data_IF_867897435654
#
_entry.id   IF_867897435654
#
_cell.length_a   1.000
_cell.length_b   1.000
_cell.length_c   1.000
_cell.angle_alpha   90.00
_cell.angle_beta   90.00
_cell.angle_gamma   90.00
#
_symmetry.space_group_name_H-M   'P 1'
#
loop_
_entity.id
_entity.type
_entity.pdbx_description
1 polymer ?
#
# COMPACT_ATOMS: atom_id res chain seq x y z
N UNK A 1 1.82 -24.83 10.05
CA UNK A 1 1.29 -24.11 8.39
C UNK A 1 2.74 -23.90 7.79
N UNK A 2 2.90 -24.43 6.45
CA UNK A 2 4.13 -23.92 5.52
C UNK A 2 3.00 -23.30 4.60
N UNK A 3 3.36 -21.67 4.75
CA UNK A 3 3.06 -21.04 3.44
C UNK A 3 3.91 -20.29 2.84
N UNK A 4 3.36 -20.14 1.26
CA UNK A 4 4.00 -19.59 0.44
C UNK A 4 3.28 -17.72 0.38
N UNK A 5 4.36 -16.69 0.49
CA UNK A 5 3.78 -15.68 -0.03
C UNK A 5 4.53 -15.31 -1.52
N UNK A 6 3.73 -14.90 -2.49
CA UNK A 6 4.09 -14.85 -3.60
C UNK A 6 3.79 -13.27 -4.54
N UNK A 7 4.89 -12.44 -4.40
CA UNK A 7 5.18 -11.28 -5.32
C UNK A 7 5.10 -11.17 -6.52
N UNK A 8 4.76 -10.41 -7.54
CA UNK A 8 4.93 -10.13 -8.53
C UNK A 8 6.05 -9.22 -8.70
N UNK A 9 6.34 -8.17 -7.62
CA UNK A 9 7.41 -7.27 -8.18
C UNK A 9 8.62 -7.41 -7.37
N UNK A 10 9.55 -6.90 -7.79
CA UNK A 10 11.06 -6.43 -7.14
C UNK A 10 10.95 -6.21 -5.35
N UNK A 11 10.87 -7.22 -4.86
CA UNK A 11 11.11 -7.66 -3.51
C UNK A 11 12.22 -6.87 -2.83
N UNK A 12 13.56 -6.03 -4.18
CA UNK A 12 14.88 -5.59 -3.43
C UNK A 12 14.50 -3.81 -3.35
N UNK A 13 13.02 -3.41 -3.95
CA UNK A 13 12.47 -2.12 -3.81
C UNK A 13 11.72 -1.99 -2.64
N UNK A 14 11.43 -1.42 -1.93
CA UNK A 14 10.28 -0.97 -0.90
C UNK A 14 8.96 -0.24 -1.63
N UNK A 15 7.99 -0.71 -1.10
CA UNK A 15 6.62 -0.17 -1.91
C UNK A 15 5.75 -0.86 -1.13
N UNK A 16 3.81 -0.37 -1.14
CA UNK A 16 3.19 -0.68 -0.63
C UNK A 16 2.53 -2.52 -0.48
N UNK A 17 2.73 -3.22 -1.73
CA UNK A 17 2.73 -4.16 -1.98
C UNK A 17 3.82 -5.41 -0.95
N UNK A 18 4.97 -4.88 -0.91
CA UNK A 18 6.19 -5.55 -0.83
C UNK A 18 6.26 -5.00 1.10
N UNK A 19 5.71 -4.03 1.35
CA UNK A 19 5.51 -3.60 2.75
C UNK A 19 4.36 -4.80 3.28
N UNK A 20 3.39 -4.56 2.78
CA UNK A 20 2.72 -5.57 3.33
C UNK A 20 2.79 -7.17 3.58
N UNK A 21 3.47 -8.12 2.54
CA UNK A 21 3.92 -8.99 2.80
C UNK A 21 4.99 -9.29 3.72
N UNK A 22 6.13 -7.98 4.25
CA UNK A 22 6.94 -8.40 4.90
C UNK A 22 5.97 -8.22 6.15
N UNK A 23 5.27 -7.90 6.52
CA UNK A 23 4.51 -7.66 7.70
C UNK A 23 3.86 -8.70 7.83
N UNK A 24 3.10 -9.38 7.01
CA UNK A 24 2.32 -10.71 7.28
C UNK A 24 3.42 -12.12 7.28
N UNK A 25 5.05 -11.73 6.37
CA UNK A 25 5.38 -12.64 6.86
C UNK A 25 5.97 -12.67 8.76
N UNK A 26 6.56 -11.48 9.00
CA UNK A 26 7.00 -11.43 10.28
C UNK A 26 5.83 -11.76 11.59
N UNK A 27 4.08 -11.82 10.86
CA UNK A 27 3.20 -11.80 11.90
C UNK A 27 3.07 -13.34 12.03
N UNK A 28 3.12 -14.06 10.34
CA UNK A 28 2.89 -15.29 11.01
C UNK A 28 3.80 -16.34 10.98
N UNK A 29 5.69 -15.69 11.02
CA UNK A 29 6.69 -16.31 11.76
C UNK A 29 6.33 -16.52 13.14
N UNK A 30 5.94 -15.20 13.79
CA UNK A 30 5.85 -14.78 15.14
C UNK A 30 4.17 -15.82 15.40
N UNK A 31 3.45 -16.50 15.32
CA UNK A 31 2.41 -17.07 14.84
C UNK A 31 2.73 -18.95 14.70
N UNK A 32 4.27 -19.01 14.60
CA UNK A 32 5.06 -19.72 14.55
C UNK A 32 4.51 -21.09 12.97
N UNK A 33 4.80 -20.32 12.27
CA UNK A 33 4.74 -20.72 10.67
C UNK A 33 5.63 -20.98 10.27
N UNK A 34 5.63 -21.81 9.03
CA UNK A 34 6.73 -21.55 8.14
C UNK A 34 6.60 -21.24 6.83
N UNK A 35 7.01 -19.62 6.75
CA UNK A 35 6.57 -19.11 5.54
C UNK A 35 7.90 -18.53 5.11
N UNK A 36 7.52 -19.15 3.22
CA UNK A 36 8.41 -18.62 2.54
C UNK A 36 7.87 -17.47 1.30
N UNK A 37 8.95 -16.74 0.96
CA UNK A 37 8.45 -15.45 -0.02
C UNK A 37 9.51 -15.96 -1.01
N UNK A 38 8.31 -15.65 -1.92
CA UNK A 38 8.44 -16.09 -3.61
C UNK A 38 8.64 -15.26 -4.21
N UNK A 39 9.44 -14.25 -4.87
CA UNK A 39 9.80 -12.70 -5.52
C UNK A 39 10.63 -12.65 -6.60
N UNK A 40 10.41 -11.78 -7.73
CA UNK A 40 11.68 -11.25 -7.75
C UNK A 40 12.35 -10.38 -7.34
N UNK A 41 13.73 -10.60 -7.56
CA UNK A 41 14.52 -9.55 -7.23
C UNK A 41 15.75 -8.88 -7.82
N UNK A 42 16.01 -7.94 -7.94
CA UNK A 42 17.30 -7.31 -8.78
C UNK A 42 18.70 -7.20 -7.61
N UNK A 43 18.65 -7.73 -6.35
CA UNK A 43 19.69 -7.91 -5.23
C UNK A 43 19.25 -8.67 -4.15
N UNK A 44 20.33 -8.77 -3.47
CA UNK A 44 20.28 -9.74 -2.29
C UNK A 44 18.72 -8.88 -0.87
N UNK A 45 17.61 -9.60 -0.26
CA UNK A 45 17.21 -9.58 0.21
C UNK A 45 17.42 -10.09 1.54
N UNK A 46 18.16 -8.95 2.52
CA UNK A 46 18.59 -10.17 3.58
C UNK A 46 17.70 -9.91 4.98
N UNK A 47 16.30 -8.77 4.75
CA UNK A 47 15.40 -9.11 5.98
C UNK A 47 14.59 -10.28 5.99
N UNK A 48 15.24 -11.06 5.08
CA UNK A 48 14.14 -12.72 5.02
C UNK A 48 15.36 -13.54 5.18
N UNK A 49 16.17 -13.22 4.96
CA UNK A 49 17.00 -14.45 4.52
C UNK A 49 16.79 -15.59 3.77
N UNK A 50 17.33 -16.72 4.60
CA UNK A 50 16.99 -18.10 4.12
C UNK A 50 15.31 -19.02 3.47
N UNK A 51 14.62 -17.88 3.98
CA UNK A 51 12.99 -17.66 3.61
C UNK A 51 12.70 -17.58 2.71
N UNK A 52 13.68 -16.84 1.44
CA UNK A 52 13.22 -15.60 0.70
C UNK A 52 13.69 -16.64 -0.50
N UNK A 53 12.55 -16.75 -1.54
CA UNK A 53 13.47 -17.77 -3.13
C UNK A 53 12.76 -17.14 -3.98
N UNK A 54 14.40 -16.30 -4.56
CA UNK A 54 13.89 -15.67 -5.82
C UNK A 54 13.90 -16.20 -6.91
N UNK A 55 12.80 -16.14 -7.82
CA UNK A 55 12.33 -16.30 -9.15
C UNK A 55 12.43 -15.21 -10.06
N UNK A 56 12.94 -15.11 -11.22
CA UNK A 56 12.56 -13.91 -12.23
C UNK A 56 13.91 -13.02 -12.06
N UNK A 57 13.90 -12.32 -12.86
CA UNK A 57 14.77 -11.00 -12.96
C UNK A 57 13.88 -9.85 -13.22
N UNK A 58 13.97 -8.99 -12.56
CA UNK A 58 13.01 -7.87 -12.31
C UNK A 58 13.28 -6.69 -13.67
N UNK A 59 12.44 -5.93 -14.25
CA UNK A 59 12.47 -5.26 -15.28
C UNK A 59 11.97 -4.19 -15.09
N UNK A 60 12.03 -2.91 -14.87
CA UNK A 60 11.50 -1.91 -14.65
C UNK A 60 10.63 -1.56 -15.69
N UNK A 61 9.11 -1.42 -15.76
CA UNK A 61 7.81 -1.66 -16.81
C UNK A 61 6.85 -0.05 -16.33
N UNK A 62 6.99 1.20 -17.57
CA UNK A 62 6.23 2.22 -16.89
C UNK A 62 4.83 2.04 -16.92
N UNK A 63 3.76 1.94 -15.49
CA UNK A 63 2.84 1.45 -15.54
C UNK A 63 1.74 2.40 -15.01
N UNK A 64 0.67 3.04 -15.29
CA UNK A 64 -0.23 3.75 -14.78
C UNK A 64 0.19 4.96 -13.49
N UNK A 65 1.75 5.64 -14.65
CA UNK A 65 1.88 7.07 -14.32
C UNK A 65 3.61 6.99 -13.09
N UNK A 66 3.52 5.76 -12.99
CA UNK A 66 4.91 4.76 -12.00
C UNK A 66 5.68 3.92 -12.48
N UNK A 67 6.76 3.17 -12.08
CA UNK A 67 7.50 2.21 -12.09
C UNK A 67 7.17 1.38 -11.77
N UNK A 68 6.87 -0.14 -12.38
CA UNK A 68 6.59 -1.33 -11.99
C UNK A 68 7.88 -2.06 -12.33
N UNK A 69 8.40 -2.54 -11.45
CA UNK A 69 9.44 -3.52 -11.26
C UNK A 69 8.68 -5.09 -11.37
N UNK A 70 8.69 -5.79 -12.65
CA UNK A 70 8.19 -7.16 -12.57
C UNK A 70 9.45 -8.24 -13.36
N UNK A 71 9.22 -9.32 -13.48
CA UNK A 71 9.98 -10.26 -14.34
C UNK A 71 8.85 -10.45 -15.70
N UNK A 72 9.33 -10.52 -16.58
CA UNK A 72 9.03 -10.55 -17.70
C UNK A 72 9.39 -11.99 -18.74
N UNK A 73 9.93 -12.65 -17.81
CA UNK A 73 10.82 -14.00 -18.48
C UNK A 73 9.55 -15.19 -18.50
N UNK A 74 9.45 -15.69 -19.60
CA UNK A 74 8.62 -16.88 -20.12
C UNK A 74 9.37 -18.25 -19.65
N UNK A 75 10.72 -18.15 -19.31
CA UNK A 75 11.12 -19.62 -18.62
C UNK A 75 11.02 -19.69 -16.92
N UNK A 76 10.07 -19.55 -16.43
CA UNK A 76 9.90 -19.53 -14.83
C UNK A 76 9.27 -20.90 -14.73
N UNK A 77 8.56 -21.82 -15.30
CA UNK A 77 8.06 -22.77 -15.10
C UNK A 77 8.63 -23.70 -14.82
N UNK A 78 9.90 -24.37 -14.86
CA UNK A 78 11.03 -25.70 -14.79
C UNK A 78 10.90 -25.17 -12.92
N UNK A 79 11.54 -23.79 -13.14
CA UNK A 79 11.72 -23.30 -11.50
C UNK A 79 10.37 -23.56 -10.31
N UNK A 80 9.88 -22.74 -11.12
CA UNK A 80 8.59 -23.01 -10.22
C UNK A 80 7.80 -24.32 -9.99
N UNK A 81 8.05 -24.95 -10.87
CA UNK A 81 8.09 -26.45 -10.53
C UNK A 81 8.66 -27.13 -9.61
N UNK A 82 9.83 -26.80 -9.68
CA UNK A 82 11.09 -27.74 -9.04
C UNK A 82 10.53 -27.03 -7.44
N UNK A 83 10.54 -26.20 -7.50
CA UNK A 83 9.83 -24.86 -5.77
C UNK A 83 8.66 -25.85 -5.22
N UNK A 84 7.70 -25.29 -6.16
CA UNK A 84 6.44 -26.49 -5.59
C UNK A 84 6.58 -27.21 -4.94
N UNK A 85 7.20 -28.31 -6.21
CA UNK A 85 7.44 -29.84 -5.49
C UNK A 85 7.82 -30.27 -3.97
N UNK A 86 9.29 -29.20 -4.01
CA UNK A 86 10.03 -29.02 -3.22
C UNK A 86 9.32 -28.94 -1.83
N UNK A 87 8.70 -27.23 -1.57
CA UNK A 87 8.03 -26.84 -0.63
C UNK A 87 7.22 -27.71 0.20
N UNK A 88 6.06 -27.85 -0.88
CA UNK A 88 4.82 -28.56 -0.63
C UNK A 88 3.96 -27.84 0.45
N UNK A 89 3.76 -26.31 -0.37
CA UNK A 89 3.01 -25.75 0.79
C UNK A 89 1.52 -26.27 1.02
N UNK A 90 0.87 -25.65 1.85
CA UNK A 90 -0.16 -26.11 2.68
C UNK A 90 -1.15 -25.10 1.82
N UNK A 91 -0.70 -23.77 2.01
CA UNK A 91 -1.52 -22.49 1.37
C UNK A 91 -0.61 -22.02 0.56
N UNK A 92 -1.17 -21.18 -0.64
CA UNK A 92 0.09 -20.08 -1.50
C UNK A 92 -0.76 -18.72 -1.25
N UNK A 93 -0.25 -17.66 -0.61
CA UNK A 93 -0.97 -16.44 -0.99
C UNK A 93 -0.21 -15.29 -2.12
N UNK A 94 -1.04 -15.30 -2.76
CA UNK A 94 -0.42 -14.54 -4.14
C UNK A 94 -1.03 -13.12 -4.45
N UNK A 95 -0.10 -12.62 -4.08
CA UNK A 95 -0.66 -10.75 -4.20
C UNK A 95 -0.42 -10.14 -5.80
N UNK A 96 -1.37 -10.02 -6.06
CA UNK A 96 -1.95 -9.27 -7.23
C UNK A 96 -1.89 -10.87 -8.05
N UNK A 97 -2.66 -11.91 -7.99
CA UNK A 97 -2.17 -12.75 -8.80
C UNK A 97 -2.46 -13.24 -10.29
N UNK A 98 -3.05 -12.13 -10.86
CA UNK A 98 -3.03 -12.14 -12.32
C UNK A 98 -1.88 -11.27 -12.92
N UNK A 99 -1.38 -10.79 -12.39
CA UNK A 99 0.17 -9.95 -12.68
C UNK A 99 0.89 -10.89 -13.81
N UNK A 100 1.16 -10.34 -14.69
CA UNK A 100 1.74 -11.90 -15.75
C UNK A 100 3.25 -12.24 -15.34
N UNK A 101 3.71 -13.47 -15.92
CA UNK A 101 5.00 -14.32 -15.30
C UNK A 101 4.44 -14.83 -14.02
N UNK A 102 4.98 -14.50 -13.33
CA UNK A 102 5.56 -15.00 -12.02
C UNK A 102 4.09 -15.34 -11.11
N UNK A 103 3.21 -14.55 -10.84
CA UNK A 103 2.08 -14.73 -9.60
C UNK A 103 1.60 -15.97 -10.89
N UNK A 104 1.22 -15.24 -12.48
CA UNK A 104 0.32 -16.31 -13.28
C UNK A 104 0.39 -17.49 -13.49
N UNK A 105 2.27 -17.64 -13.29
CA UNK A 105 2.73 -18.94 -13.39
C UNK A 105 2.70 -19.90 -12.28
N UNK A 106 2.95 -19.48 -10.93
CA UNK A 106 2.45 -19.72 -9.87
C UNK A 106 1.17 -20.51 -9.88
N UNK A 107 0.31 -19.52 -10.13
CA UNK A 107 -1.23 -19.89 -10.05
C UNK A 107 -1.49 -20.87 -10.71
N UNK A 108 -1.24 -21.20 -12.01
CA UNK A 108 -1.15 -22.20 -13.28
C UNK A 108 -0.24 -23.61 -12.59
N UNK A 109 0.27 -23.78 -12.16
CA UNK A 109 1.32 -24.81 -11.57
C UNK A 109 1.20 -25.37 -9.91
N UNK A 110 0.56 -24.26 -9.26
CA UNK A 110 -0.28 -24.90 -7.98
C UNK A 110 -1.14 -26.04 -7.95
N UNK A 111 -0.90 -26.92 -7.53
CA UNK A 111 -2.02 -27.88 -6.90
C UNK A 111 -2.39 -28.08 -5.53
N UNK A 112 -2.07 -26.99 -4.53
CA UNK A 112 -2.54 -26.44 -3.13
C UNK A 112 -3.98 -25.20 -3.16
N UNK A 113 -3.99 -25.01 -2.07
CA UNK A 113 -4.99 -24.24 -1.48
C UNK A 113 -4.30 -22.39 -2.10
N UNK A 114 -5.33 -21.69 -3.08
CA UNK A 114 -4.34 -20.61 -3.12
C UNK A 114 -5.65 -19.24 -3.20
N UNK A 115 -4.73 -18.72 -2.20
CA UNK A 115 -5.89 -17.22 -1.54
C UNK A 115 -4.98 -16.10 -2.97
N UNK A 116 -5.86 -14.97 -3.03
CA UNK A 116 -5.00 -14.24 -4.36
C UNK A 116 -5.62 -13.01 -2.91
N UNK A 117 -4.87 -11.51 -2.73
CA UNK A 117 -4.71 -10.46 -2.23
C UNK A 117 -4.58 -9.44 -3.53
N UNK A 118 -5.70 -8.50 -4.25
CA UNK A 118 -5.78 -7.46 -4.93
C UNK A 118 -5.61 -6.11 -4.33
N UNK A 119 -4.12 -5.37 -4.49
CA UNK A 119 -3.94 -4.12 -4.35
C UNK A 119 -4.27 -2.67 -5.27
N UNK A 120 -4.69 -3.60 -6.81
CA UNK A 120 -4.45 -2.11 -7.33
C UNK A 120 -5.94 -1.51 -7.26
N UNK A 121 -6.37 -0.53 -7.35
CA UNK A 121 -7.60 0.12 -7.51
C UNK A 121 -7.33 0.61 -9.38
N UNK A 122 -6.53 0.53 -9.94
CA UNK A 122 -7.09 1.37 -11.27
C UNK A 122 -5.60 0.90 -12.58
N UNK A 123 -6.42 0.55 -13.39
CA UNK A 123 -6.23 -0.53 -14.91
C UNK A 123 -4.17 -0.31 -14.65
N UNK A 124 -3.90 -1.74 -14.57
CA UNK A 124 -2.54 -2.01 -14.52
C UNK A 124 -2.76 -2.72 -15.82
N UNK A 125 -1.63 -2.81 -16.78
CA UNK A 125 -1.55 -3.65 -17.63
C UNK A 125 -1.69 -5.43 -17.74
N UNK A 126 -1.77 -5.75 -16.28
CA UNK A 126 -2.25 -6.96 -16.16
C UNK A 126 -3.58 -7.59 -16.24
N UNK A 127 -4.24 -6.30 -15.88
CA UNK A 127 -6.05 -6.55 -16.39
C UNK A 127 -6.72 -6.35 -17.64
N UNK A 128 -5.72 -5.96 -18.27
CA UNK A 128 -6.37 -4.76 -19.68
C UNK A 128 -5.53 -5.61 -20.71
N UNK A 129 -5.51 -7.07 -20.74
CA UNK A 129 -4.98 -7.90 -21.93
C UNK A 129 -6.35 -7.90 -22.64
N UNK A 130 -6.83 -7.16 -23.65
CA UNK A 130 -7.92 -7.38 -24.09
C UNK A 130 -8.17 -7.90 -25.38
N UNK A 131 -7.70 -8.98 -25.00
CA UNK A 131 -7.28 -10.49 -26.09
C UNK A 131 -8.22 -11.68 -25.59
N UNK A 132 -8.98 -12.34 -26.90
CA UNK A 132 -9.72 -13.36 -26.91
C UNK A 132 -9.25 -14.16 -25.65
N UNK A 133 -7.97 -14.96 -26.03
CA UNK A 133 -7.19 -15.95 -25.25
C UNK A 133 -6.62 -15.88 -23.89
N UNK A 134 -6.40 -14.14 -23.57
CA UNK A 134 -6.21 -13.90 -22.61
C UNK A 134 -7.47 -14.07 -21.47
N UNK A 135 -8.46 -13.78 -21.88
CA UNK A 135 -9.78 -14.09 -21.18
C UNK A 135 -10.07 -15.65 -20.45
N UNK A 136 -9.64 -16.66 -21.55
CA UNK A 136 -10.22 -17.62 -21.57
C UNK A 136 -8.84 -18.06 -20.58
N UNK A 137 -7.33 -17.74 -20.39
CA UNK A 137 -6.30 -18.28 -19.70
C UNK A 137 -6.83 -17.71 -18.21
N UNK A 138 -7.48 -16.70 -18.02
CA UNK A 138 -8.12 -15.83 -16.45
C UNK A 138 -9.17 -16.57 -16.50
N UNK A 139 -10.06 -17.14 -17.06
CA UNK A 139 -11.10 -18.09 -16.86
C UNK A 139 -10.47 -19.56 -16.18
N UNK A 140 -9.81 -19.96 -16.59
CA UNK A 140 -9.27 -21.13 -16.08
C UNK A 140 -8.41 -21.03 -14.98
N UNK A 141 -7.89 -19.81 -14.50
CA UNK A 141 -6.96 -19.29 -13.52
C UNK A 141 -7.47 -19.24 -12.38
N UNK A 142 -8.99 -18.29 -12.64
CA UNK A 142 -9.26 -17.50 -11.27
C UNK A 142 -10.05 -18.71 -10.68
N UNK A 143 -10.55 -19.62 -11.34
CA UNK A 143 -11.26 -20.91 -10.83
C UNK A 143 -10.13 -21.54 -9.38
N UNK A 144 -9.04 -21.19 -9.64
CA UNK A 144 -7.79 -21.98 -9.01
C UNK A 144 -7.94 -20.83 -7.25
N UNK A 145 -8.35 -19.71 -7.49
CA UNK A 145 -8.44 -19.23 -6.14
C UNK A 145 -9.72 -19.39 -5.83
N UNK A 146 -9.25 -19.75 -4.52
CA UNK A 146 -10.27 -20.39 -3.25
C UNK A 146 -10.58 -19.30 -2.27
N UNK A 147 -10.08 -17.93 -2.49
CA UNK A 147 -10.11 -16.76 -1.23
C UNK A 147 -9.48 -15.60 -2.14
N UNK A 148 -10.11 -14.52 -1.81
CA UNK A 148 -10.21 -13.76 -2.64
C UNK A 148 -10.01 -12.63 -1.33
N UNK A 149 -9.01 -11.74 -1.46
CA UNK A 149 -8.71 -10.62 -0.90
C UNK A 149 -8.69 -9.34 -1.55
N UNK A 150 -9.74 -8.07 -1.25
CA UNK A 150 -9.63 -7.01 -1.59
C UNK A 150 -9.09 -5.77 -0.59
N UNK A 151 -8.28 -5.03 -0.53
CA UNK A 151 -7.24 -4.17 0.44
C UNK A 151 -8.27 -2.88 0.71
N UNK A 152 -9.49 -2.96 0.08
CA UNK A 152 -10.19 -1.51 0.01
C UNK A 152 -11.49 -2.25 -0.62
N UNK A 153 -12.60 -1.26 -0.58
CA UNK A 153 -13.98 -1.62 -1.54
C UNK A 153 -13.42 -0.91 -3.01
N UNK A 154 -12.79 0.42 -3.11
CA UNK A 154 -12.28 0.18 -4.25
C UNK A 154 -11.53 -0.59 -5.04
N UNK A 155 -10.37 -1.10 -4.63
CA UNK A 155 -9.38 -2.54 -4.75
C UNK A 155 -10.75 -3.47 -5.13
N UNK A 156 -11.56 -3.80 -4.31
CA UNK A 156 -12.56 -4.92 -4.87
C UNK A 156 -13.20 -4.66 -6.24
N UNK A 157 -13.70 -3.00 -5.86
CA UNK A 157 -14.25 -2.91 -7.40
C UNK A 157 -13.69 -2.96 -8.53
N UNK A 158 -12.61 -2.36 -8.14
CA UNK A 158 -11.65 -2.96 -9.79
C UNK A 158 -11.84 -4.35 -9.65
N UNK A 159 -10.79 -5.31 -8.99
CA UNK A 159 -10.60 -6.70 -9.56
C UNK A 159 -11.97 -7.18 -9.56
N UNK A 160 -13.16 -7.01 -8.78
CA UNK A 160 -14.39 -7.75 -9.41
C UNK A 160 -15.00 -7.66 -10.70
N UNK A 161 -14.83 -6.20 -11.27
CA UNK A 161 -15.35 -6.01 -12.94
C UNK A 161 -14.53 -6.80 -13.65
N UNK A 162 -13.10 -7.62 -13.23
CA UNK A 162 -12.19 -8.45 -14.35
C UNK A 162 -12.72 -9.78 -13.55
N UNK A 163 -12.67 -9.73 -12.50
CA UNK A 163 -12.37 -11.71 -12.02
C UNK A 163 -13.58 -11.33 -10.82
N UNK A 164 -15.07 -11.83 -11.33
CA UNK A 164 -16.55 -11.91 -10.54
C UNK A 164 -15.64 -12.67 -9.29
N UNK A 165 -16.89 -12.71 -8.78
CA UNK A 165 -17.12 -13.51 -7.20
C UNK A 165 -16.98 -12.89 -5.72
N UNK A 166 -17.07 -13.56 -4.79
CA UNK A 166 -17.31 -12.88 -3.69
C UNK A 166 -15.92 -12.66 -2.64
N UNK A 167 -15.60 -11.36 -2.28
CA UNK A 167 -14.20 -10.83 -1.96
C UNK A 167 -14.28 -10.45 -0.67
N UNK A 168 -13.33 -10.68 0.23
CA UNK A 168 -13.24 -10.58 1.47
C UNK A 168 -12.46 -9.38 1.34
N UNK A 169 -12.83 -8.16 2.23
CA UNK A 169 -12.31 -6.70 2.65
C UNK A 169 -11.39 -7.01 3.60
N UNK A 170 -9.85 -7.26 3.51
CA UNK A 170 -9.01 -7.31 4.76
C UNK A 170 -8.24 -6.15 4.25
N UNK A 171 -8.00 -5.16 5.33
CA UNK A 171 -7.30 -4.02 4.51
C UNK A 171 -6.11 -3.69 4.70
N UNK A 172 -5.56 -2.63 4.82
CA UNK A 172 -3.91 -3.08 4.94
C UNK A 172 -3.50 -2.38 6.47
N UNK A 173 -2.64 -3.47 7.05
CA UNK A 173 -2.05 -2.78 8.26
C UNK A 173 -1.01 -1.48 8.75
N UNK A 174 -0.84 -1.32 9.99
CA UNK A 174 0.57 -0.10 9.66
C UNK A 174 1.27 -1.17 11.26
N UNK A 175 2.23 -1.13 11.69
CA UNK A 175 2.91 -1.40 12.49
C UNK A 175 3.15 -0.53 13.45
N UNK A 176 2.41 -0.87 14.49
CA UNK A 176 2.41 -0.02 15.75
C UNK A 176 3.56 -0.35 16.50
N UNK A 177 4.15 -1.64 16.59
CA UNK A 177 5.56 -1.22 17.71
C UNK A 177 6.43 -0.34 16.75
N UNK A 178 6.41 -0.11 15.73
CA UNK A 178 7.73 0.66 14.85
C UNK A 178 6.56 2.05 14.37
N UNK A 179 5.65 2.51 14.30
CA UNK A 179 4.76 4.15 14.36
C UNK A 179 4.06 3.79 15.67
N UNK A 180 4.91 4.43 16.44
CA UNK A 180 4.27 4.61 17.62
C UNK A 180 4.52 6.28 18.25
N UNK A 181 3.63 6.72 19.12
CA UNK A 181 3.89 8.12 19.62
C UNK A 181 4.74 8.35 20.55
N UNK A 182 5.89 7.13 20.86
CA UNK A 182 7.00 7.73 21.83
C UNK A 182 8.30 8.14 20.81
N UNK A 183 8.08 7.52 19.48
CA UNK A 183 9.45 7.92 18.66
C UNK A 183 10.18 9.36 19.01
N UNK A 184 11.65 9.70 19.10
CA UNK A 184 11.87 11.11 19.64
C UNK A 184 11.66 11.77 17.79
N UNK A 185 11.00 13.28 17.85
CA UNK A 185 11.16 13.99 16.28
C UNK A 185 12.65 14.37 16.12
N UNK A 186 12.89 14.77 14.87
CA UNK A 186 13.48 14.90 14.19
C UNK A 186 14.47 16.64 15.04
N UNK A 187 15.66 16.12 15.38
CA UNK A 187 15.39 18.01 16.91
C UNK A 187 16.06 19.08 15.47
N UNK A 188 16.62 19.01 14.27
CA UNK A 188 16.62 20.31 13.50
C UNK A 188 15.19 20.92 13.04
N UNK A 189 14.32 20.05 13.22
CA UNK A 189 12.98 20.98 12.84
C UNK A 189 11.68 21.49 14.08
N UNK A 190 12.68 21.41 15.49
CA UNK A 190 12.16 21.64 16.66
C UNK A 190 12.64 23.40 16.74
N UNK A 191 12.02 24.18 15.81
CA UNK A 191 12.91 25.62 15.93
C UNK A 191 11.78 26.42 16.47
N UNK A 192 9.84 25.84 16.70
CA UNK A 192 9.38 26.57 16.62
C UNK A 192 8.44 26.84 15.69
N UNK A 193 8.38 26.23 14.19
CA UNK A 193 8.31 26.83 13.02
C UNK A 193 7.26 25.29 13.06
N UNK A 194 5.53 25.90 12.17
CA UNK A 194 4.78 24.51 12.22
C UNK A 194 5.54 23.75 11.29
N UNK A 195 5.34 22.54 11.52
CA UNK A 195 5.83 21.87 10.41
C UNK A 195 4.92 21.05 9.99
N UNK A 196 4.62 21.29 8.53
CA UNK A 196 4.07 20.18 7.36
C UNK A 196 4.51 19.58 6.47
N UNK A 197 4.07 18.14 6.83
CA UNK A 197 4.44 16.61 6.36
C UNK A 197 3.92 15.83 4.93
N UNK A 198 4.91 16.12 3.96
CA UNK A 198 4.34 15.59 2.68
C UNK A 198 5.35 13.74 2.91
N UNK A 199 4.62 13.32 2.43
CA UNK A 199 4.86 11.13 2.33
C UNK A 199 4.46 10.97 1.71
N UNK A 200 5.58 10.55 0.29
CA UNK A 200 5.76 9.95 -1.02
C UNK A 200 6.29 10.02 -2.10
N UNK A 201 6.37 9.14 -2.97
CA UNK A 201 7.04 9.28 -4.37
C UNK A 201 6.49 10.63 -4.90
N UNK A 202 7.77 11.18 -5.81
CA UNK A 202 7.16 12.57 -6.26
C UNK A 202 6.42 12.31 -7.39
N UNK A 203 5.48 11.85 -7.69
CA UNK A 203 4.74 11.25 -8.45
C UNK A 203 3.18 12.61 -9.08
N UNK A 204 2.91 12.55 -10.01
CA UNK A 204 2.00 13.98 -10.37
C UNK A 204 0.60 13.51 -9.81
N UNK A 205 -0.17 12.27 -9.43
CA UNK A 205 -0.88 11.51 -8.75
C UNK A 205 -1.00 11.81 -7.61
N UNK A 206 0.38 12.50 -6.21
CA UNK A 206 0.10 12.55 -5.46
C UNK A 206 -0.11 13.99 -4.81
N UNK A 207 0.09 14.98 -6.15
CA UNK A 207 -0.72 16.00 -5.55
C UNK A 207 0.39 17.12 -5.05
N UNK A 208 2.09 17.17 -4.86
CA UNK A 208 2.37 17.93 -4.22
C UNK A 208 2.71 19.32 -4.74
N UNK A 209 2.47 19.09 -6.43
CA UNK A 209 2.26 20.67 -6.86
C UNK A 209 0.59 21.69 -6.56
N UNK A 210 -0.49 20.87 -6.26
CA UNK A 210 -1.71 21.31 -5.00
C UNK A 210 -1.06 21.51 -3.94
N UNK A 211 -0.44 20.90 -3.32
CA UNK A 211 0.40 21.45 -2.20
C UNK A 211 1.42 22.97 -1.99
N UNK A 212 1.89 22.66 -3.38
CA UNK A 212 2.85 23.70 -2.67
C UNK A 212 2.46 25.30 -3.36
N UNK A 213 0.85 25.11 -4.30
CA UNK A 213 0.30 26.30 -4.03
C UNK A 213 -0.52 26.29 -3.41
N UNK A 214 -1.17 25.66 -2.61
CA UNK A 214 -1.67 25.69 -0.69
C UNK A 214 -0.53 26.49 -0.17
N UNK A 215 0.65 25.92 0.09
CA UNK A 215 1.38 26.39 1.05
C UNK A 215 1.79 27.94 0.81
N UNK A 216 2.03 28.08 -0.29
CA UNK A 216 2.27 29.54 -0.89
C UNK A 216 0.81 30.45 0.04
N UNK A 217 0.24 30.10 0.31
CA UNK A 217 -1.12 30.67 0.49
C UNK A 217 -0.98 30.75 2.03
N UNK A 218 -0.73 29.30 2.94
CA UNK A 218 -0.08 29.26 4.24
C UNK A 218 0.90 29.86 4.48
N UNK A 219 1.63 29.94 3.87
CA UNK A 219 3.06 30.76 3.99
C UNK A 219 3.68 32.44 4.44
N UNK A 220 2.12 32.85 3.22
CA UNK A 220 1.82 34.48 3.75
C UNK A 220 1.22 34.82 4.95
N UNK A 221 0.24 33.93 5.60
CA UNK A 221 -0.43 34.37 6.73
C UNK A 221 0.37 33.42 8.03
N UNK A 222 1.20 32.43 7.81
CA UNK A 222 1.78 31.71 8.86
C UNK A 222 3.57 31.89 8.28
N UNK A 223 3.75 33.49 8.01
CA UNK A 223 5.41 33.00 8.32
C UNK A 223 6.13 32.30 8.40
N UNK A 224 5.77 31.71 9.83
CA UNK A 224 7.09 30.25 10.86
C UNK A 224 6.19 29.37 10.71
N UNK A 225 5.60 28.85 9.43
CA UNK A 225 5.94 27.35 8.66
C UNK A 225 6.66 26.97 7.86
N UNK A 226 6.80 25.87 7.86
CA UNK A 226 7.79 24.65 7.14
C UNK A 226 6.40 23.83 6.33
N UNK A 227 7.37 23.37 5.15
CA UNK A 227 6.60 22.23 4.37
C UNK A 227 8.47 21.53 4.37
N UNK A 228 8.23 20.24 4.66
CA UNK A 228 8.75 19.07 4.61
C UNK A 228 8.54 17.83 3.81
N UNK A 229 8.99 17.50 2.76
CA UNK A 229 8.54 16.54 1.16
C UNK A 229 9.61 15.88 1.71
N UNK A 230 9.15 14.25 1.82
CA UNK A 230 10.02 13.12 2.09
C UNK A 230 9.14 11.88 1.32
N UNK A 231 10.47 11.69 0.46
CA UNK A 231 10.18 10.64 -0.69
C UNK A 231 11.36 10.35 -1.42
N UNK A 232 11.57 9.16 -2.00
CA UNK A 232 12.27 9.01 -3.53
C UNK A 232 12.46 10.23 -4.11
N UNK A 233 13.36 10.65 -5.25
CA UNK A 233 13.36 11.77 -5.66
C UNK A 233 12.81 10.81 -7.22
N UNK A 234 12.05 11.88 -8.05
CA UNK A 234 11.56 11.14 -9.51
C UNK A 234 11.82 12.21 -10.34
N UNK A 235 12.11 12.17 -11.84
CA UNK A 235 12.17 13.59 -12.89
C UNK A 235 11.39 14.43 -12.88
N UNK A 236 10.23 14.78 -11.40
CA UNK A 236 9.13 15.79 -11.23
C UNK A 236 10.37 16.67 -9.96
N UNK A 237 11.52 15.83 -9.20
CA UNK A 237 11.90 16.84 -7.99
C UNK A 237 12.39 17.64 -8.71
N UNK A 238 13.49 17.37 -9.46
CA UNK A 238 14.57 19.10 -10.07
C UNK A 238 13.02 19.60 -10.70
N UNK A 239 11.61 19.55 -10.87
CA UNK A 239 11.14 20.21 -11.78
C UNK A 239 10.18 20.93 -10.20
N UNK A 240 10.27 20.67 -9.09
CA UNK A 240 9.28 20.94 -7.99
C UNK A 240 10.37 21.96 -7.68
N UNK A 241 11.78 21.76 -7.24
CA UNK A 241 12.76 22.29 -6.88
C UNK A 241 12.81 23.69 -7.07
N UNK A 242 13.22 23.39 -8.54
CA UNK A 242 12.68 24.74 -9.76
C UNK A 242 11.84 25.80 -9.65
N UNK A 243 10.65 24.98 -9.67
CA UNK A 243 9.44 25.95 -8.69
C UNK A 243 9.44 26.53 -7.47
N UNK A 244 10.15 25.69 -6.89
CA UNK A 244 9.98 26.95 -5.22
C UNK A 244 10.96 27.61 -5.12
N UNK A 245 12.21 27.16 -5.81
CA UNK A 245 13.67 28.77 -5.87
C UNK A 245 12.99 30.02 -7.08
N UNK A 246 12.03 29.52 -7.57
CA UNK A 246 11.46 30.56 -8.72
C UNK A 246 10.66 31.04 -8.27
N UNK A 247 9.81 30.34 -7.73
CA UNK A 247 8.67 31.60 -6.59
C UNK A 247 8.82 32.22 -5.75
N UNK A 248 9.89 32.04 -5.27
CA UNK A 248 10.57 32.54 -3.70
C UNK A 248 10.10 31.78 -2.53
N UNK A 249 9.49 30.79 -2.74
CA UNK A 249 8.57 30.14 -1.44
C UNK A 249 9.90 29.48 -0.81
N UNK A 250 9.51 30.42 0.79
CA UNK A 250 10.67 29.84 1.48
C UNK A 250 10.20 28.68 2.69
N UNK A 251 11.02 27.88 3.09
CA UNK A 251 10.76 27.08 4.25
C UNK A 251 10.43 25.70 3.50
N UNK A 252 10.30 25.39 2.16
CA UNK A 252 10.16 24.29 1.80
C UNK A 252 11.65 23.03 1.90
N UNK A 253 11.59 21.85 2.16
CA UNK A 253 12.68 21.61 2.67
C UNK A 253 12.66 19.77 1.95
N UNK A 254 12.97 19.67 0.84
CA UNK A 254 13.32 17.99 0.29
C UNK A 254 13.71 17.21 1.02
N UNK A 255 13.66 16.33 2.02
CA UNK A 255 14.45 15.70 2.58
C UNK A 255 15.08 14.72 2.12
N UNK A 256 14.12 14.18 0.71
CA UNK A 256 14.61 13.04 -0.16
C UNK A 256 14.07 11.89 0.56
N UNK A 257 14.81 11.02 -0.41
CA UNK A 257 14.47 9.33 0.37
C UNK A 257 14.68 9.09 1.56
N UNK A 258 14.27 8.79 2.88
CA UNK A 258 14.36 8.12 3.96
C UNK A 258 14.05 6.79 4.15
N UNK A 259 14.84 5.89 4.85
CA UNK A 259 14.47 4.75 5.60
C UNK A 259 13.40 4.16 6.25
N UNK A 260 12.83 3.64 6.51
CA UNK A 260 11.96 2.81 7.31
C UNK A 260 11.95 3.13 8.74
N UNK A 261 13.22 2.88 8.85
CA UNK A 261 13.40 3.13 10.39
C UNK A 261 13.25 4.79 10.91
N UNK A 262 14.03 5.45 9.87
CA UNK A 262 13.57 7.10 10.21
C UNK A 262 12.41 7.45 10.02
N UNK A 263 11.48 6.39 8.87
CA UNK A 263 9.60 7.73 8.67
C UNK A 263 8.96 7.99 9.54
N UNK A 264 8.82 6.80 10.96
CA UNK A 264 7.81 7.65 11.93
C UNK A 264 8.40 8.54 12.32
N UNK A 265 10.02 9.34 12.94
CA UNK A 265 10.98 10.62 13.09
C UNK A 265 10.03 11.61 12.77
N UNK A 266 10.25 11.76 11.42
CA UNK A 266 9.77 12.58 10.21
C UNK A 266 7.94 12.68 10.78
N UNK A 267 7.00 11.63 10.96
CA UNK A 267 5.57 11.93 11.03
C UNK A 267 5.62 12.74 12.33
N UNK A 268 6.24 11.96 13.46
CA UNK A 268 6.38 12.89 14.66
C UNK A 268 6.59 14.12 15.07
N UNK A 269 7.45 14.84 13.92
CA UNK A 269 7.93 16.01 14.00
C UNK A 269 6.97 16.75 12.95
N UNK A 270 6.18 16.10 12.86
CA UNK A 270 4.97 16.79 11.81
C UNK A 270 3.99 17.64 13.06
N UNK A 271 3.50 18.79 12.81
CA UNK A 271 2.43 18.90 13.87
C UNK A 271 1.00 18.52 12.54
N UNK A 272 1.30 18.59 10.90
CA UNK A 272 0.45 18.52 10.50
C UNK A 272 1.11 17.02 9.33
N UNK A 273 0.10 16.16 9.21
CA UNK A 273 0.36 15.76 7.89
C UNK A 273 -0.47 15.86 6.72
N UNK A 274 0.64 16.27 5.34
CA UNK A 274 -0.90 16.84 4.46
C UNK A 274 -0.34 15.40 3.23
N UNK A 275 -1.72 15.06 2.75
CA UNK A 275 -1.66 13.80 1.40
C UNK A 275 -2.39 14.58 0.45
N UNK A 276 -2.19 14.99 -0.63
CA UNK A 276 -2.98 16.05 -1.61
C UNK A 276 -3.31 15.24 -2.92
N UNK A 277 -3.22 13.74 -2.63
CA UNK A 277 -3.25 13.05 -3.88
C UNK A 277 -4.03 13.70 -5.21
N UNK A 278 -4.60 13.13 -6.02
CA UNK A 278 -5.50 13.96 -7.29
C UNK A 278 -6.36 12.67 -7.32
N UNK A 279 -6.57 11.12 -6.65
CA UNK A 279 -6.96 9.76 -7.10
C UNK A 279 -5.96 8.43 -7.49
N UNK A 280 -6.20 7.70 -7.24
CA UNK A 280 -5.53 6.59 -7.74
C UNK A 280 -4.59 5.95 -6.84
N UNK A 281 -5.33 6.17 -5.35
CA UNK A 281 -5.05 5.85 -4.17
C UNK A 281 -5.73 4.49 -3.95
N UNK A 282 -5.74 3.15 -3.66
CA UNK A 282 -6.43 2.06 -3.58
C UNK A 282 -6.41 1.95 -1.98
N UNK A 283 -5.74 2.76 -0.49
CA UNK A 283 -6.35 2.98 0.11
C UNK A 283 -5.41 3.82 1.50
N UNK A 284 -4.47 3.84 1.19
CA UNK A 284 -3.50 5.39 2.10
C UNK A 284 -2.84 4.86 2.93
N UNK A 285 -2.15 4.12 3.05
CA UNK A 285 -0.97 3.72 4.01
C UNK A 285 -0.33 4.86 4.78
N UNK A 286 -0.08 6.03 4.09
CA UNK A 286 1.02 6.79 4.61
C UNK A 286 -0.15 7.63 5.99
N UNK A 287 -1.77 7.46 5.66
CA UNK A 287 -2.92 7.74 6.83
C UNK A 287 -2.86 7.33 8.13
N UNK A 288 -2.55 6.21 8.19
CA UNK A 288 -2.20 5.25 9.24
C UNK A 288 -0.86 5.21 10.14
N UNK A 289 0.10 5.81 8.81
CA UNK A 289 1.53 5.93 9.45
C UNK A 289 1.22 7.13 10.28
N UNK A 290 0.94 8.53 9.59
CA UNK A 290 0.57 9.17 10.46
C UNK A 290 -0.27 9.59 11.57
N UNK A 291 -1.43 8.61 11.51
CA UNK A 291 -2.52 8.55 12.57
C UNK A 291 -1.87 7.64 14.10
N UNK A 292 -0.70 6.66 13.35
CA UNK A 292 -0.38 6.32 14.45
C UNK A 292 0.66 6.66 14.98
N UNK A 293 1.49 7.83 15.03
CA UNK A 293 1.92 8.53 16.11
C UNK A 293 1.14 9.80 16.73
N UNK A 294 0.27 9.80 16.38
CA UNK A 294 -0.38 11.00 16.71
C UNK A 294 -0.64 12.31 16.11
N UNK A 295 -0.16 12.32 14.71
CA UNK A 295 -0.06 13.27 13.70
C UNK A 295 -1.65 13.81 12.97
N UNK A 296 -2.40 14.71 12.94
CA UNK A 296 -3.20 14.78 12.45
C UNK A 296 -3.64 15.01 10.97
N UNK A 297 -4.52 14.64 10.15
CA UNK A 297 -3.81 14.13 8.65
C UNK A 297 -4.94 15.69 8.43
N UNK A 298 -4.26 16.33 7.02
CA UNK A 298 -5.31 16.83 6.36
C UNK A 298 -5.08 16.19 4.87
N UNK A 299 -6.06 15.73 4.23
CA UNK A 299 -6.49 14.27 2.69
C UNK A 299 -7.13 15.11 2.07
N UNK A 300 -7.11 14.82 1.18
CA UNK A 300 -8.37 14.87 -0.22
C UNK A 300 -8.80 13.87 0.09
N UNK A 301 -10.24 14.38 -0.82
CA UNK A 301 -11.59 13.13 -0.15
C UNK A 301 -11.76 12.41 -1.64
N UNK A 302 -10.90 11.26 -1.59
CA UNK A 302 -10.89 10.47 -2.71
C UNK A 302 -11.08 9.19 -2.07
N UNK A 303 -11.98 8.27 -2.69
CA UNK A 303 -12.27 6.74 -2.37
C UNK A 303 -11.49 5.81 -1.28
N UNK A 304 -10.19 6.53 -2.02
CA UNK A 304 -9.29 5.11 -1.13
C UNK A 304 -8.71 5.67 0.12
N UNK A 305 -8.87 7.25 0.83
CA UNK A 305 -9.00 7.75 1.73
C UNK A 305 -9.73 8.04 2.75
N UNK A 306 -11.53 8.01 1.77
CA UNK A 306 -12.55 7.99 2.39
C UNK A 306 -12.48 6.28 3.22
N UNK A 307 -12.18 5.62 2.74
CA UNK A 307 -12.39 4.54 3.47
C UNK A 307 -11.16 4.09 4.98
N UNK A 308 -10.32 5.08 5.04
CA UNK A 308 -9.43 4.89 6.21
C UNK A 308 -9.93 6.40 7.43
N UNK A 309 -10.14 7.43 6.82
CA UNK A 309 -10.38 8.26 7.80
C UNK A 309 -11.34 9.40 7.24
N UNK A 310 -12.20 9.49 8.40
CA UNK A 310 -13.56 10.23 8.36
C UNK A 310 -13.22 12.09 8.59
N UNK A 311 -14.21 12.71 7.98
CA UNK A 311 -14.05 14.06 7.80
C UNK A 311 -14.11 14.53 9.40
N UNK A 312 -13.20 15.53 9.56
CA UNK A 312 -13.78 16.15 11.05
C UNK A 312 -13.06 15.48 12.18
N UNK A 313 -13.02 14.04 12.07
CA UNK A 313 -12.49 13.20 13.37
C UNK A 313 -10.93 12.62 13.58
N UNK A 314 -9.97 12.23 12.78
CA UNK A 314 -8.82 12.45 12.32
C UNK A 314 -8.04 13.36 11.91
N UNK A 315 -8.58 14.12 11.35
CA UNK A 315 -7.92 15.20 10.45
C UNK A 315 -9.46 15.87 9.19
N UNK A 316 -8.82 16.36 7.96
CA UNK A 316 -9.94 17.02 7.82
C UNK A 316 -9.46 16.63 6.18
N UNK A 317 -10.84 17.16 5.40
CA UNK A 317 -10.83 15.96 4.11
C UNK A 317 -11.43 17.39 3.36
N UNK A 318 -10.57 17.80 1.90
CA UNK A 318 -10.57 18.45 1.21
C UNK A 318 -11.09 17.47 -0.47
N UNK A 319 -11.67 18.72 -1.11
CA UNK A 319 -11.97 17.88 -2.80
C UNK A 319 -10.67 18.37 -3.48
N UNK A 320 -10.22 16.79 -4.14
CA UNK A 320 -8.98 17.03 -4.91
C UNK A 320 -8.79 18.24 -5.71
N UNK A 321 -7.51 18.35 -6.12
CA UNK A 321 -7.19 19.57 -7.12
C UNK A 321 -7.44 21.34 -6.32
N UNK A 322 -8.37 20.94 -5.38
CA UNK A 322 -8.70 22.64 -4.59
C UNK A 322 -7.82 23.03 -3.43
N UNK A 323 -6.97 24.23 -4.45
CA UNK A 323 -5.78 24.41 -3.68
C UNK A 323 -6.06 25.44 -2.12
N UNK A 324 -7.12 26.13 -2.89
CA UNK A 324 -7.66 27.27 -1.62
C UNK A 324 -8.12 26.52 -0.30
N UNK A 325 -8.83 25.70 -0.84
CA UNK A 325 -9.47 24.35 0.52
C UNK A 325 -8.75 23.98 1.29
N UNK A 326 -7.64 23.23 0.62
CA UNK A 326 -6.15 22.45 1.13
C UNK A 326 -5.71 23.34 1.97
N UNK A 327 -5.29 24.65 1.50
CA UNK A 327 -4.74 26.12 2.25
C UNK A 327 -5.89 26.16 3.24
N UNK A 328 -7.27 26.68 3.34
CA UNK A 328 -8.15 26.98 4.62
C UNK A 328 -7.79 25.82 5.56
N UNK A 329 -7.68 24.25 5.03
CA UNK A 329 -7.85 23.09 6.02
C UNK A 329 -6.45 23.27 6.82
N UNK A 330 -5.32 23.52 6.15
CA UNK A 330 -4.26 23.70 6.32
C UNK A 330 -3.99 25.10 7.80
N UNK A 331 -4.33 25.56 7.53
CA UNK A 331 -4.94 27.17 8.51
C UNK A 331 -5.61 27.42 9.72
N UNK A 332 -6.46 26.25 9.42
CA UNK A 332 -7.08 26.02 10.58
C UNK A 332 -6.65 24.99 11.59
N UNK A 333 -5.82 24.16 11.13
CA UNK A 333 -5.15 23.10 12.34
C UNK A 333 -3.90 24.09 12.37
N UNK A 334 -3.25 24.56 12.19
CA UNK A 334 -2.67 25.70 12.06
C UNK A 334 -2.76 26.90 13.52
N UNK A 335 -3.96 27.05 13.15
CA UNK A 335 -4.35 27.95 13.83
C UNK A 335 -4.98 27.25 15.85
N UNK A 336 -5.40 25.96 15.72
CA UNK A 336 -6.20 25.56 16.65
C UNK A 336 -5.08 24.10 17.06
N UNK A 337 -4.70 24.59 17.85
CA UNK A 337 -3.64 23.30 18.69
C UNK A 337 -4.40 22.25 19.22
N UNK A 338 -5.23 22.82 20.45
CA UNK A 338 -6.28 22.12 20.83
C UNK A 338 -6.73 21.02 20.35
N UNK A 339 -7.20 21.09 18.70
CA UNK A 339 -8.24 20.62 17.55
C UNK A 339 -7.01 19.65 16.71
N UNK A 340 -5.78 19.86 16.94
CA UNK A 340 -4.90 19.30 16.35
C UNK A 340 -4.64 17.88 17.40
N UNK A 341 -4.27 17.94 18.73
CA UNK A 341 -4.10 17.59 19.49
C UNK A 341 -5.28 16.59 19.46
N UNK A 342 -6.62 16.90 19.72
CA UNK A 342 -7.65 15.97 19.66
C UNK A 342 -7.60 14.88 18.29
N UNK A 343 -7.56 15.32 17.43
CA UNK A 343 -7.64 14.73 15.79
C UNK A 343 -6.35 13.61 16.17
N UNK A 344 -5.20 14.01 16.49
CA UNK A 344 -3.96 12.97 16.57
C UNK A 344 -4.58 11.97 17.81
N UNK A 345 -5.31 12.75 18.66
CA UNK A 345 -5.63 11.29 19.54
C UNK A 345 -6.54 10.41 19.45
N UNK A 346 -7.53 10.66 18.33
CA UNK A 346 -8.92 10.11 17.60
C UNK A 346 -8.20 8.84 16.35
N UNK A 347 -7.07 9.51 15.73
CA UNK A 347 -6.70 9.40 14.48
C UNK A 347 -5.73 7.89 15.82
N UNK A 348 -4.80 8.17 16.59
CA UNK A 348 -3.85 6.68 17.02
C UNK A 348 -5.18 5.90 17.53
N UNK A 349 -6.63 5.78 18.34
CA UNK A 349 -7.89 4.95 18.18
C UNK A 349 -7.92 4.81 16.90
N UNK A 350 -8.12 4.87 16.18
CA UNK A 350 -8.55 4.29 14.64
C UNK A 350 -7.37 3.82 14.17
N UNK A 351 -6.03 4.16 14.10
CA UNK A 351 -4.98 3.45 13.74
C UNK A 351 -4.88 2.20 14.52
N UNK A 352 -5.08 1.55 15.65
CA UNK A 352 -5.49 0.93 16.58
C UNK A 352 -6.41 -0.42 15.77
N UNK A 353 -6.91 0.02 15.27
CA UNK A 353 -7.89 -1.09 14.42
C UNK A 353 -7.19 -2.02 13.40
N UNK A 354 -6.46 -1.14 12.87
CA UNK A 354 -5.21 -1.63 11.62
C UNK A 354 -3.96 -2.38 11.79
N UNK A 355 -4.02 -2.48 13.21
CA UNK A 355 -2.45 -3.30 13.77
C UNK A 355 -2.47 -4.52 13.00
N UNK A 356 -0.70 -4.59 12.46
CA UNK A 356 -0.65 -5.83 11.23
C UNK A 356 -0.64 -6.84 12.25
N UNK A 357 -1.06 -7.28 13.61
CA UNK A 357 -1.33 -8.49 14.01
C UNK A 357 -2.28 -8.66 14.25
N UNK A 358 -3.74 -7.77 13.94
CA UNK A 358 -5.23 -7.84 13.73
C UNK A 358 -5.32 -8.28 12.51
N UNK A 359 -4.56 -7.68 11.53
CA UNK A 359 -4.99 -8.02 9.89
C UNK A 359 -4.35 -8.95 9.78
N UNK A 360 -3.12 -9.79 10.08
CA UNK A 360 -2.50 -10.98 10.31
C UNK A 360 -3.66 -12.26 10.52
N UNK A 361 -4.11 -11.75 11.53
CA UNK A 361 -5.06 -12.86 12.30
C UNK A 361 -6.26 -12.88 11.18
N UNK A 362 -7.10 -12.15 10.58
CA UNK A 362 -8.24 -11.76 9.81
C UNK A 362 -7.48 -12.87 8.60
N UNK A 363 -6.65 -12.63 7.64
CA UNK A 363 -5.89 -13.39 6.78
C UNK A 363 -5.70 -14.61 7.35
N UNK A 364 -5.41 -14.88 8.25
CA UNK A 364 -5.03 -16.63 9.15
C UNK A 364 -6.49 -17.06 8.77
N UNK A 365 -7.64 -16.40 9.43
CA UNK A 365 -8.73 -17.38 9.53
C UNK A 365 -9.61 -17.41 8.05
N UNK A 366 -9.07 -16.77 7.36
CA UNK A 366 -9.20 -16.64 5.94
C UNK A 366 -8.88 -17.98 5.45
N UNK A 367 -7.49 -18.35 5.67
CA UNK A 367 -6.92 -19.38 5.57
C UNK A 367 -7.21 -20.91 5.95
N UNK A 368 -7.72 -20.51 7.26
CA UNK A 368 -7.96 -21.73 7.93
C UNK A 368 -10.07 -21.83 7.59
N UNK A 369 -10.44 -21.03 7.00
CA UNK A 369 -12.11 -21.22 6.33
C UNK A 369 -11.65 -22.12 5.20
N UNK A 370 -11.00 -21.41 4.29
CA UNK A 370 -10.36 -22.32 2.54
C UNK A 370 -9.94 -23.81 3.21
N UNK A 371 -9.09 -23.76 3.89
CA UNK A 371 -8.78 -25.28 3.88
C UNK A 371 -9.59 -26.06 4.98
N UNK A 372 -10.69 -25.69 6.14
CA UNK A 372 -11.66 -26.05 6.05
C UNK A 372 -12.75 -26.39 4.65
N UNK A 373 -13.09 -26.30 3.61
CA UNK A 373 -13.52 -26.58 2.63
C UNK A 373 -13.58 -28.25 1.94
N UNK A 374 -14.44 -28.56 1.67
CA UNK A 374 -14.14 -29.81 1.34
C UNK A 374 -13.62 -30.02 0.32
N UNK A 375 -12.88 -31.16 -0.21
CA UNK A 375 -11.49 -31.63 -1.52
C UNK A 375 -12.95 -30.72 -2.76
N UNK A 376 -14.09 -31.14 -3.35
CA UNK A 376 -14.56 -30.66 -4.24
C UNK A 376 -14.87 -29.12 -4.06
N UNK A 377 -15.35 -28.46 -3.56
CA UNK A 377 -14.88 -26.73 -3.17
C UNK A 377 -13.93 -26.59 -3.84
N UNK A 378 -12.89 -26.98 -2.95
CA UNK A 378 -11.48 -26.80 -3.23
C UNK A 378 -11.00 -26.85 -4.96
N UNK A 379 -11.99 -27.53 -5.48
CA UNK A 379 -11.95 -27.80 -7.21
C UNK A 379 -12.94 -27.08 -8.43
N UNK A 380 -13.62 -26.34 -7.28
CA UNK A 380 -15.02 -25.66 -8.16
C UNK A 380 -14.97 -24.54 -6.93
N UNK A 381 -14.80 -23.14 -6.85
CA UNK A 381 -15.19 -22.49 -6.30
C UNK A 381 -16.61 -21.52 -6.49
N UNK A 382 -16.91 -21.49 -7.96
CA UNK A 382 -17.77 -20.79 -8.48
C UNK A 382 -19.41 -21.43 -8.08
N UNK A 383 -19.37 -22.71 -8.20
CA UNK A 383 -20.75 -23.81 -7.76
C UNK A 383 -21.90 -23.02 -6.86
N UNK A 384 -21.20 -21.90 -5.36
CA UNK A 384 -22.25 -21.32 -4.63
C UNK A 384 -22.74 -20.22 -5.62
N UNK A 385 -22.50 -19.74 -6.70
CA UNK A 385 -22.89 -18.43 -7.22
C UNK A 385 -24.20 -18.92 -8.33
N UNK A 386 -24.74 -19.84 -7.89
CA UNK A 386 -25.69 -20.55 -9.19
C UNK A 386 -26.49 -21.35 -8.63
N UNK A 387 -26.64 -21.52 -7.18
CA UNK A 387 -27.55 -22.07 -6.14
C UNK A 387 -28.37 -21.16 -5.40
N UNK A 388 -27.57 -19.56 -5.09
CA UNK A 388 -28.31 -18.63 -4.70
C UNK A 388 -29.14 -17.78 -5.21
N UNK A 389 -29.37 -17.95 -6.51
CA UNK A 389 -30.24 -17.20 -7.27
C UNK A 389 -31.38 -18.20 -7.99
N UNK A 390 -31.82 -19.62 -7.53
CA UNK A 390 -32.44 -20.44 -7.69
C UNK A 390 -34.08 -20.01 -6.86
#
# INVERSE_FOLDING_TARGET
MKIALVSPYDFAHPGGVVNHILALDRQFTRMGHDVRVIAPASQGVPTIGDRFIPIGRPRPIPASGSICRITISLWLAPRIKKVLAREKFDIIHLHEPFMPMLCSAVLRYSETANIGTFHAYHGSPGYNFGWPISALILYRRRRKLMGKIAVSRPAMNFASNHIPGHYDIIPNGVDLEHFTPDVAPIERFRDGKVNILFVGRLEKRKGLDHLLKAYRQVKAEVPESRLIVVGPGTRLRKKYEKHVRRSGLKDVVFAGYTSYDELPRYYKTADIFCTPATGRESFGIVLLEAMAVGTPVVATNIDGYAGVMTQGKEGLMVPPKHDTELARALLLLMSDEPLRRQMGARGMATAQQYDWKKIARQVFELYIKVLSEPPWRRRFPEYDAVSASA
#
